data_IF_979190451819
#
_entry.id   IF_979190451819
#
_cell.length_a   1.000
_cell.length_b   1.000
_cell.length_c   1.000
_cell.angle_alpha   90.00
_cell.angle_beta   90.00
_cell.angle_gamma   90.00
#
_symmetry.space_group_name_H-M   'P 1'
#
loop_
_entity.id
_entity.type
_entity.pdbx_description
1 polymer ?
#
# COMPACT_ATOMS: atom_id res chain seq x y z
N UNK A 1 29.81 -5.59 20.16
CA UNK A 1 29.12 -5.08 19.25
C UNK A 1 28.85 -3.51 19.12
N UNK A 2 29.50 -3.21 18.45
CA UNK A 2 30.24 -1.58 18.42
C UNK A 2 29.90 -0.66 17.04
N UNK A 3 29.49 0.32 17.25
CA UNK A 3 28.55 0.91 16.04
C UNK A 3 27.96 0.56 15.03
N UNK A 4 27.61 -0.89 14.80
CA UNK A 4 27.26 -2.17 13.84
C UNK A 4 25.65 -2.02 13.70
N UNK A 5 25.21 -1.90 14.52
CA UNK A 5 23.54 -1.69 14.19
C UNK A 5 23.00 -0.64 14.07
N UNK A 6 24.31 0.28 13.85
CA UNK A 6 24.15 1.68 13.49
C UNK A 6 24.19 1.66 11.56
N UNK A 7 24.26 0.96 10.85
CA UNK A 7 24.36 0.45 9.49
C UNK A 7 22.72 -0.23 9.41
N UNK A 8 22.67 -0.94 9.98
CA UNK A 8 21.63 -2.42 9.64
C UNK A 8 20.12 -1.77 9.46
N UNK A 9 19.20 -1.17 10.32
CA UNK A 9 18.02 -0.45 10.34
C UNK A 9 18.50 1.14 9.63
N UNK A 10 19.63 1.38 8.86
CA UNK A 10 19.04 2.65 8.72
C UNK A 10 18.71 2.88 7.00
N UNK A 11 17.84 1.97 6.82
CA UNK A 11 16.78 1.97 5.92
C UNK A 11 15.33 1.43 5.87
N UNK A 12 15.55 0.14 6.24
CA UNK A 12 14.83 -0.98 5.92
C UNK A 12 15.02 -1.45 4.43
N UNK A 13 16.14 -0.57 4.14
CA UNK A 13 17.04 -1.85 3.08
C UNK A 13 16.32 -1.85 1.64
N UNK A 14 15.36 -0.58 1.67
CA UNK A 14 13.96 -0.89 0.56
C UNK A 14 13.76 -1.59 0.46
N UNK A 15 12.54 -2.33 1.38
CA UNK A 15 11.05 -2.80 0.94
C UNK A 15 11.24 -4.75 0.30
N UNK A 16 12.40 -5.51 0.63
CA UNK A 16 13.02 -6.39 0.48
C UNK A 16 13.24 -7.50 1.67
N UNK A 17 12.44 -8.04 1.52
CA UNK A 17 12.47 -10.18 0.97
C UNK A 17 11.06 -10.92 1.52
N UNK A 18 10.50 -10.85 0.21
CA UNK A 18 8.94 -11.49 0.77
C UNK A 18 8.86 -12.91 -0.51
N UNK A 19 8.51 -13.64 -0.48
CA UNK A 19 8.28 -15.16 -0.70
C UNK A 19 8.39 -15.16 -2.79
N UNK A 20 8.20 -14.48 -3.28
CA UNK A 20 9.00 -14.70 -5.01
C UNK A 20 9.75 -13.66 -5.08
N UNK A 21 10.85 -14.72 -5.72
CA UNK A 21 12.41 -14.44 -5.70
C UNK A 21 12.87 -13.78 -6.65
N UNK A 22 11.58 -13.23 -7.32
CA UNK A 22 12.10 -11.85 -8.43
C UNK A 22 11.76 -10.91 -7.93
N UNK A 23 10.80 -10.29 -7.18
CA UNK A 23 9.96 -8.94 -7.01
C UNK A 23 11.59 -8.92 -5.49
N UNK A 24 12.09 -9.46 -5.05
CA UNK A 24 13.17 -9.20 -3.66
C UNK A 24 14.60 -8.58 -4.18
N UNK A 25 14.88 -9.20 -5.44
CA UNK A 25 16.55 -8.89 -5.94
C UNK A 25 16.37 -7.88 -6.85
N UNK A 26 15.03 -7.31 -7.63
CA UNK A 26 14.83 -6.35 -7.57
C UNK A 26 14.80 -4.71 -7.23
N UNK A 27 13.96 -5.32 -5.89
CA UNK A 27 13.39 -3.99 -5.36
C UNK A 27 14.57 -2.94 -4.68
N UNK A 28 15.78 -4.65 -4.03
CA UNK A 28 17.04 -4.11 -3.72
C UNK A 28 17.99 -3.58 -4.44
N UNK A 29 18.60 -3.93 -5.38
CA UNK A 29 19.07 -3.21 -6.36
C UNK A 29 19.18 -2.13 -7.05
N UNK A 30 17.47 -1.48 -7.41
CA UNK A 30 17.24 -0.45 -7.73
C UNK A 30 16.89 0.90 -7.09
N UNK A 31 16.63 0.19 -6.01
CA UNK A 31 15.92 1.44 -4.69
C UNK A 31 17.64 1.84 -3.78
N UNK A 32 18.29 0.47 -3.41
CA UNK A 32 19.37 0.80 -3.18
C UNK A 32 20.78 1.91 -3.66
N UNK A 33 20.50 2.03 -5.02
CA UNK A 33 20.97 2.90 -5.94
C UNK A 33 20.58 4.48 -5.59
N UNK A 34 19.27 4.16 -5.67
CA UNK A 34 18.26 5.52 -5.47
C UNK A 34 18.35 6.40 -4.41
N UNK A 35 18.71 5.92 -3.02
CA UNK A 35 18.18 6.05 -2.14
C UNK A 35 19.43 6.71 -1.44
N UNK A 36 19.62 8.23 -1.21
CA UNK A 36 20.72 8.63 -0.45
C UNK A 36 21.11 8.33 1.10
N UNK A 37 21.91 7.42 0.75
CA UNK A 37 22.33 6.73 2.31
C UNK A 37 23.36 7.67 3.30
N UNK A 38 23.93 8.55 2.61
CA UNK A 38 24.56 9.86 3.12
C UNK A 38 23.55 10.75 3.71
N UNK A 39 22.36 11.27 3.26
CA UNK A 39 20.96 11.49 4.32
C UNK A 39 21.14 11.11 5.46
N UNK A 40 20.38 9.54 5.18
CA UNK A 40 19.91 9.05 6.02
C UNK A 40 20.89 8.62 7.30
N UNK A 41 22.37 8.63 6.98
CA UNK A 41 23.44 8.03 8.25
C UNK A 41 23.65 9.52 8.77
N UNK A 42 23.35 10.74 7.86
CA UNK A 42 23.15 12.06 8.71
C UNK A 42 22.17 11.92 9.57
N UNK A 43 20.85 11.70 9.32
CA UNK A 43 19.89 11.88 10.33
C UNK A 43 19.87 10.96 11.70
N UNK A 44 20.14 9.54 11.47
CA UNK A 44 20.37 8.62 12.57
C UNK A 44 21.08 9.43 13.18
N UNK A 45 22.19 9.79 12.85
CA UNK A 45 23.79 10.12 14.06
C UNK A 45 23.41 11.71 14.51
N UNK A 46 22.43 12.11 14.03
CA UNK A 46 21.36 13.41 14.41
C UNK A 46 20.99 12.36 15.90
N UNK A 47 20.26 11.66 15.76
CA UNK A 47 19.71 10.65 16.51
C UNK A 47 20.01 10.32 18.11
N UNK A 48 21.11 9.36 17.61
CA UNK A 48 22.05 8.99 18.32
C UNK A 48 23.08 9.70 19.29
N UNK A 49 23.14 10.69 18.77
CA UNK A 49 24.01 12.17 19.47
C UNK A 49 23.35 12.75 20.34
N UNK A 50 21.83 12.84 20.56
CA UNK A 50 21.07 13.12 21.21
C UNK A 50 21.09 12.06 22.45
N UNK A 51 20.45 11.05 22.06
CA UNK A 51 20.46 9.52 22.95
C UNK A 51 21.85 10.20 24.17
N UNK A 52 22.61 10.17 24.06
CA UNK A 52 24.00 10.03 24.61
C UNK A 52 23.69 11.35 25.98
N UNK A 53 22.99 12.00 25.56
CA UNK A 53 22.35 13.56 26.37
C UNK A 53 20.89 13.59 27.11
N UNK A 54 19.82 12.83 26.88
CA UNK A 54 18.97 13.15 27.68
C UNK A 54 17.95 11.88 27.50
N UNK A 55 17.27 11.70 28.97
CA UNK A 55 16.20 10.64 29.04
C UNK A 55 14.79 11.11 28.39
N UNK A 56 14.41 10.83 27.44
CA UNK A 56 13.62 10.93 26.73
C UNK A 56 12.97 10.36 24.91
N UNK A 57 12.04 11.04 24.59
CA UNK A 57 11.59 10.66 23.04
C UNK A 57 12.31 11.61 22.21
N UNK A 58 12.99 11.25 20.95
CA UNK A 58 13.53 11.46 20.04
C UNK A 58 12.89 11.14 18.68
N UNK A 59 12.00 12.90 18.00
CA UNK A 59 11.62 12.38 16.84
C UNK A 59 12.14 12.79 15.24
N UNK A 60 12.10 12.58 14.92
CA UNK A 60 12.82 13.06 13.32
C UNK A 60 11.70 13.21 11.90
N UNK A 61 11.71 13.65 10.92
CA UNK A 61 11.23 13.86 10.07
C UNK A 61 11.88 13.30 9.01
N UNK A 62 10.85 12.50 8.38
CA UNK A 62 11.45 11.42 7.44
C UNK A 62 10.42 11.56 5.95
N UNK A 63 10.31 12.51 5.22
CA UNK A 63 9.18 13.13 4.40
C UNK A 63 10.13 13.29 3.21
N UNK A 64 10.69 13.06 3.25
CA UNK A 64 11.84 12.90 1.77
C UNK A 64 12.18 11.57 1.40
N UNK A 65 12.52 11.33 2.86
CA UNK A 65 13.24 9.46 2.67
C UNK A 65 11.47 8.71 2.17
N UNK A 66 10.35 8.71 2.67
CA UNK A 66 9.01 8.19 2.49
C UNK A 66 8.81 8.67 0.80
N UNK A 67 8.91 9.74 0.31
CA UNK A 67 8.53 10.67 -0.66
C UNK A 67 9.42 9.52 -1.82
N UNK A 68 10.82 8.91 -1.40
CA UNK A 68 11.73 8.72 -2.47
C UNK A 68 11.14 7.23 -2.80
N UNK A 69 10.74 6.59 -1.28
CA UNK A 69 10.41 4.98 -1.39
C UNK A 69 9.36 4.86 -2.48
N UNK A 70 8.29 5.95 -1.94
CA UNK A 70 6.87 6.19 -2.76
C UNK A 70 7.03 5.58 -4.47
N UNK A 71 8.11 6.65 -4.62
CA UNK A 71 8.21 6.92 -6.16
C UNK A 71 8.52 5.12 -6.65
N UNK A 72 9.65 4.85 -6.14
CA UNK A 72 10.05 3.37 -6.24
C UNK A 72 9.38 2.42 -6.20
N UNK A 73 8.04 2.53 -5.33
CA UNK A 73 7.09 2.09 -5.16
C UNK A 73 6.42 1.66 -6.45
N UNK A 74 6.34 3.04 -6.55
CA UNK A 74 5.03 3.41 -8.32
C UNK A 74 6.10 2.96 -9.28
N UNK A 75 7.24 3.19 -9.52
CA UNK A 75 8.13 2.47 -10.56
C UNK A 75 7.99 0.96 -10.63
N UNK A 76 8.07 0.13 -9.03
CA UNK A 76 7.67 -1.40 -9.56
C UNK A 76 6.57 -1.64 -9.75
N UNK A 77 5.64 -0.89 -9.40
CA UNK A 77 4.17 -1.21 -9.58
C UNK A 77 3.99 -1.37 -11.44
N UNK A 78 4.40 -0.15 -11.95
CA UNK A 78 4.51 0.19 -13.57
C UNK A 78 5.58 -0.95 -14.13
N UNK A 79 6.57 -1.45 -13.68
CA UNK A 79 7.37 -2.41 -14.31
C UNK A 79 6.88 -3.92 -14.04
N UNK A 80 6.15 -4.41 -13.10
CA UNK A 80 5.37 -5.44 -12.97
C UNK A 80 4.44 -5.56 -13.85
N UNK A 81 3.56 -4.86 -14.17
CA UNK A 81 2.62 -5.13 -14.19
C UNK A 81 1.02 -4.87 -13.50
N UNK A 82 1.47 -4.23 -12.43
CA UNK A 82 0.38 -3.98 -11.23
C UNK A 82 -0.49 -2.89 -11.64
N UNK A 83 0.03 -2.14 -12.75
CA UNK A 83 -1.03 -0.58 -12.89
C UNK A 83 -0.91 -0.79 -14.59
N UNK A 84 -1.89 -1.47 -15.44
CA UNK A 84 -3.19 -1.81 -14.79
C UNK A 84 -2.88 -3.09 -14.02
N UNK A 85 -3.20 -3.46 -12.88
CA UNK A 85 -3.77 -4.19 -11.89
C UNK A 85 -5.24 -5.48 -12.20
N UNK A 86 -5.13 -6.47 -12.86
CA UNK A 86 -6.14 -7.18 -13.14
C UNK A 86 -7.08 -7.60 -12.07
N UNK A 87 -8.71 -6.99 -12.35
CA UNK A 87 -9.56 -7.28 -11.10
C UNK A 87 -10.34 -8.47 -11.36
N UNK A 88 -10.91 -9.48 -10.64
CA UNK A 88 -11.37 -11.01 -11.13
C UNK A 88 -12.95 -10.84 -11.24
N UNK A 89 -13.32 -11.82 -12.20
CA UNK A 89 -14.21 -11.59 -13.03
C UNK A 89 -15.56 -11.99 -12.20
N UNK A 90 -16.94 -11.62 -11.98
CA UNK A 90 -17.18 -11.95 -10.92
C UNK A 90 -18.91 -11.88 -11.35
N UNK A 91 -19.71 -12.29 -10.72
CA UNK A 91 -21.57 -12.90 -10.97
C UNK A 91 -21.81 -12.43 -10.07
N UNK A 92 -22.65 -11.34 -10.40
CA UNK A 92 -23.64 -11.12 -9.31
C UNK A 92 -25.26 -11.22 -9.13
N UNK A 93 -25.90 -11.76 -8.11
CA UNK A 93 -27.09 -11.81 -8.25
C UNK A 93 -28.03 -10.88 -8.21
N UNK A 94 -28.86 -10.01 -8.53
CA UNK A 94 -29.67 -8.94 -8.27
C UNK A 94 -31.05 -9.65 -7.96
N UNK A 95 -31.57 -8.74 -7.48
CA UNK A 95 -33.05 -8.65 -6.62
C UNK A 95 -33.68 -9.05 -8.37
N UNK A 96 -34.90 -9.95 -8.27
CA UNK A 96 -35.93 -10.13 -8.75
C UNK A 96 -35.49 -10.89 -10.06
N UNK A 97 -34.87 -12.39 -9.97
CA UNK A 97 -34.16 -12.43 -11.14
C UNK A 97 -33.38 -12.13 -12.18
N UNK A 98 -32.44 -11.18 -11.63
CA UNK A 98 -31.06 -10.43 -12.50
C UNK A 98 -30.36 -10.98 -12.18
N UNK A 99 -29.03 -11.28 -13.07
CA UNK A 99 -27.39 -11.34 -12.68
C UNK A 99 -26.78 -10.35 -13.56
N UNK A 100 -25.94 -9.82 -13.18
CA UNK A 100 -24.82 -8.71 -14.03
C UNK A 100 -23.48 -9.58 -14.04
N UNK A 101 -22.62 -9.70 -14.65
CA UNK A 101 -21.67 -10.28 -15.09
C UNK A 101 -20.46 -9.19 -15.49
N UNK A 102 -19.74 -9.19 -13.90
CA UNK A 102 -18.82 -8.49 -14.74
C UNK A 102 -17.38 -8.70 -14.94
N UNK A 103 -16.58 -8.89 -16.32
CA UNK A 103 -15.37 -9.20 -16.97
C UNK A 103 -14.68 -8.54 -17.41
N UNK A 104 -12.92 -9.02 -16.98
CA UNK A 104 -12.02 -8.26 -17.67
C UNK A 104 -11.97 -7.00 -17.16
N UNK A 105 -11.98 -7.47 -15.47
CA UNK A 105 -11.95 -5.94 -14.79
C UNK A 105 -10.49 -5.36 -14.40
N UNK A 106 -9.80 -3.97 -14.75
CA UNK A 106 -8.69 -3.51 -14.73
C UNK A 106 -8.67 -2.60 -13.59
N UNK A 107 -7.97 -1.98 -12.73
CA UNK A 107 -7.83 -0.99 -11.67
C UNK A 107 -6.53 -0.23 -12.05
N UNK A 108 -5.88 1.14 -12.51
CA UNK A 108 -5.01 1.84 -12.67
C UNK A 108 -4.76 3.39 -11.85
N UNK A 109 -3.59 3.32 -11.98
CA UNK A 109 -3.00 4.73 -10.98
C UNK A 109 -3.03 4.10 -9.51
N UNK A 110 -2.76 2.99 -9.24
CA UNK A 110 -2.00 2.52 -8.32
C UNK A 110 -0.64 2.38 -8.00
N UNK A 111 0.60 3.03 -9.28
CA UNK A 111 1.74 3.65 -8.87
C UNK A 111 1.59 5.42 -8.59
N UNK A 112 0.47 6.17 -8.32
CA UNK A 112 0.37 6.75 -8.48
C UNK A 112 0.54 7.36 -6.97
N UNK A 113 0.45 6.75 -5.78
CA UNK A 113 0.51 6.55 -4.76
C UNK A 113 1.48 7.65 -3.91
N UNK A 114 1.24 8.83 -3.07
CA UNK A 114 1.87 9.99 -2.54
C UNK A 114 2.01 9.55 -0.94
N UNK A 115 2.86 10.31 -0.62
CA UNK A 115 2.46 10.97 0.85
C UNK A 115 1.22 11.50 1.51
N UNK A 116 0.55 11.49 2.42
CA UNK A 116 -0.62 12.58 2.50
C UNK A 116 -0.51 13.32 3.65
N UNK A 117 0.85 13.11 4.18
CA UNK A 117 1.10 13.86 5.74
C UNK A 117 2.45 13.38 5.81
N UNK A 118 2.80 14.72 6.68
CA UNK A 118 4.25 14.08 7.10
C UNK A 118 4.57 12.98 8.06
N UNK A 119 5.61 12.83 7.86
CA UNK A 119 5.90 11.38 8.35
C UNK A 119 6.93 11.13 9.44
N UNK A 120 6.56 11.35 10.72
CA UNK A 120 7.72 10.73 11.72
C UNK A 120 7.82 9.80 12.12
N UNK A 121 9.42 9.68 12.82
CA UNK A 121 9.81 8.45 13.44
C UNK A 121 10.45 8.85 14.36
N UNK A 122 9.79 7.90 15.70
CA UNK A 122 9.97 8.44 17.31
C UNK A 122 10.26 7.07 17.60
N UNK A 123 11.63 7.58 18.76
CA UNK A 123 12.48 6.52 19.01
C UNK A 123 12.40 7.08 20.34
N UNK A 124 12.19 5.70 21.53
CA UNK A 124 11.28 6.04 22.88
C UNK A 124 12.75 4.79 23.98
N UNK A 125 13.60 5.98 23.91
CA UNK A 125 14.57 5.35 24.84
C UNK A 125 14.06 4.49 26.63
N UNK A 126 12.94 4.59 26.66
CA UNK A 126 12.16 4.23 27.97
C UNK A 126 12.17 2.83 27.40
N UNK A 127 11.07 2.77 26.11
CA UNK A 127 10.41 1.56 25.72
C UNK A 127 11.43 0.97 24.97
N UNK A 128 12.53 1.50 24.70
CA UNK A 128 14.06 1.21 23.64
C UNK A 128 13.01 0.49 22.35
N UNK A 129 12.06 1.73 21.71
CA UNK A 129 11.34 1.32 20.44
C UNK A 129 12.04 2.52 19.74
N UNK A 130 11.24 2.00 18.18
CA UNK A 130 11.15 2.85 17.40
C UNK A 130 9.90 2.60 16.81
N UNK A 131 9.62 3.67 16.31
CA UNK A 131 7.86 3.65 16.02
C UNK A 131 8.02 4.61 14.74
N UNK A 132 7.65 4.15 13.16
CA UNK A 132 7.27 5.18 12.29
C UNK A 132 5.83 5.36 11.75
N UNK A 133 4.95 6.35 12.04
CA UNK A 133 3.72 6.43 11.75
C UNK A 133 3.41 7.27 10.10
N UNK A 134 3.09 6.38 9.05
CA UNK A 134 2.93 7.15 8.03
C UNK A 134 1.81 7.39 7.07
N UNK A 135 1.44 8.09 7.11
CA UNK A 135 -0.37 8.20 6.12
C UNK A 135 0.19 8.15 3.92
N UNK A 136 -0.43 7.51 3.30
CA UNK A 136 -0.55 7.13 2.36
C UNK A 136 -1.83 7.80 1.68
N UNK A 137 -1.91 8.25 0.52
CA UNK A 137 -2.84 8.62 -0.26
C UNK A 137 -3.32 8.50 -1.74
N UNK A 138 -3.94 7.79 -2.32
CA UNK A 138 -4.29 7.40 -3.98
C UNK A 138 -5.31 8.77 -4.22
N UNK A 139 -4.91 9.79 -4.55
CA UNK A 139 -5.43 11.16 -5.65
C UNK A 139 -6.64 10.24 -5.92
N UNK A 140 -6.37 9.53 -7.36
CA UNK A 140 -7.39 9.17 -7.86
C UNK A 140 -6.88 7.72 -8.57
N UNK A 141 -7.99 7.08 -8.56
CA UNK A 141 -7.92 5.21 -8.99
C UNK A 141 -9.29 5.22 -9.81
N UNK A 142 -8.33 4.90 -11.40
CA UNK A 142 -9.81 4.32 -12.06
C UNK A 142 -9.67 2.69 -12.25
N UNK A 143 -11.03 2.36 -12.47
CA UNK A 143 -11.21 1.11 -12.80
C UNK A 143 -12.10 1.25 -13.99
N UNK A 144 -11.81 -0.15 -14.85
CA UNK A 144 -13.05 -0.69 -16.10
C UNK A 144 -13.62 -2.02 -16.01
N UNK A 145 -14.87 -2.27 -16.16
CA UNK A 145 -15.33 -3.60 -16.19
C UNK A 145 -15.71 -3.40 -17.72
N UNK A 146 -15.96 -4.79 -18.47
CA UNK A 146 -17.11 -5.11 -19.77
C UNK A 146 -17.95 -5.97 -18.19
N UNK A 147 -19.51 -5.41 -18.73
CA UNK A 147 -20.76 -6.17 -17.91
C UNK A 147 -21.69 -6.38 -19.01
N UNK A 148 -22.28 -7.36 -18.18
CA UNK A 148 -23.32 -8.26 -18.66
C UNK A 148 -24.20 -8.79 -17.97
N UNK A 149 -25.95 -7.81 -17.93
CA UNK A 149 -26.49 -7.37 -17.39
C UNK A 149 -28.15 -8.27 -18.26
N UNK A 150 -28.18 -9.31 -17.49
CA UNK A 150 -29.77 -10.49 -17.51
C UNK A 150 -30.77 -10.01 -16.83
N UNK A 151 -31.66 -9.16 -17.34
CA UNK A 151 -32.76 -9.10 -16.34
C UNK A 151 -34.29 -9.49 -17.47
N UNK A 152 -34.69 -10.44 -16.95
CA UNK A 152 -36.25 -11.22 -16.71
C UNK A 152 -35.84 -11.46 -18.72
N UNK A 153 -36.28 -10.90 -20.19
CA UNK A 153 -36.14 -11.66 -21.14
C UNK A 153 -34.77 -10.29 -21.80
N UNK A 154 -34.59 -9.59 -21.22
CA UNK A 154 -33.21 -8.45 -21.68
C UNK A 154 -31.90 -8.70 -21.36
N UNK A 155 -31.13 -9.01 -22.35
CA UNK A 155 -29.51 -8.45 -21.98
C UNK A 155 -29.05 -7.54 -22.59
N UNK A 156 -28.46 -6.58 -21.33
CA UNK A 156 -27.43 -5.25 -21.63
C UNK A 156 -26.19 -5.96 -21.58
N UNK A 157 -25.59 -4.90 -22.46
CA UNK A 157 -24.27 -5.49 -22.29
C UNK A 157 -23.30 -3.77 -22.91
N UNK A 158 -22.22 -3.18 -21.96
CA UNK A 158 -21.93 -2.47 -22.07
C UNK A 158 -20.62 -2.34 -20.97
N UNK A 159 -19.95 -1.26 -20.73
CA UNK A 159 -18.98 -0.76 -19.96
C UNK A 159 -19.05 -0.27 -19.16
N UNK A 160 -18.37 -0.28 -17.56
CA UNK A 160 -18.44 0.68 -16.29
C UNK A 160 -17.15 1.17 -15.98
N UNK A 161 -17.07 2.24 -16.27
CA UNK A 161 -15.81 3.09 -16.09
C UNK A 161 -15.88 3.87 -14.35
N UNK A 162 -15.22 3.27 -13.40
CA UNK A 162 -15.36 4.09 -12.21
C UNK A 162 -13.74 4.72 -11.76
N UNK A 163 -14.12 5.76 -11.39
CA UNK A 163 -13.31 6.66 -10.48
C UNK A 163 -13.35 6.53 -8.61
N UNK A 164 -12.21 6.63 -8.20
CA UNK A 164 -12.49 6.57 -6.79
C UNK A 164 -11.03 7.74 -6.58
N UNK A 165 -11.68 8.67 -5.78
CA UNK A 165 -10.95 9.84 -5.68
C UNK A 165 -10.71 9.79 -4.42
N UNK A 166 -9.52 10.49 -3.81
CA UNK A 166 -8.63 10.62 -2.01
C UNK A 166 -9.11 9.01 -1.04
N UNK A 167 -8.46 8.22 -1.68
CA UNK A 167 -8.46 7.13 -0.39
C UNK A 167 -6.78 7.50 0.20
N UNK A 168 -7.11 7.20 1.09
CA UNK A 168 -6.03 7.62 2.59
C UNK A 168 -6.10 6.29 3.56
N UNK A 169 -4.81 6.34 3.91
CA UNK A 169 -4.21 4.71 4.54
C UNK A 169 -2.80 5.13 6.03
N UNK A 170 -3.38 4.57 6.61
CA UNK A 170 -2.28 5.13 7.77
C UNK A 170 -1.55 3.62 8.20
N UNK A 171 -0.60 3.53 8.23
CA UNK A 171 0.25 2.37 8.52
C UNK A 171 1.00 2.83 9.73
N UNK A 172 1.41 2.16 10.74
CA UNK A 172 2.65 1.92 11.44
C UNK A 172 3.44 0.34 11.49
N UNK A 173 4.55 1.32 11.54
CA UNK A 173 5.71 -0.11 11.52
C UNK A 173 6.25 0.41 12.77
N UNK A 174 6.89 -0.59 13.56
CA UNK A 174 7.40 -0.34 14.83
C UNK A 174 8.47 -1.52 14.89
N UNK A 175 9.67 -1.10 15.63
CA UNK A 175 10.81 -1.87 15.75
C UNK A 175 11.44 -1.97 17.41
N UNK A 176 11.33 -3.02 18.22
CA UNK A 176 11.24 -3.47 19.63
C UNK A 176 13.25 -3.62 19.68
N UNK A 177 13.81 -3.00 19.97
CA UNK A 177 15.46 -3.49 20.44
C UNK A 177 16.06 -4.61 21.70
N UNK A 178 14.58 -4.42 22.41
CA UNK A 178 15.08 -5.67 23.74
C UNK A 178 14.66 -6.84 22.99
N UNK A 179 13.37 -6.83 21.80
CA UNK A 179 13.55 -8.44 20.74
C UNK A 179 14.24 -8.84 19.94
N UNK A 180 14.81 -7.41 19.07
CA UNK A 180 14.81 -6.91 18.10
C UNK A 180 14.13 -7.76 17.03
N UNK A 181 12.88 -7.07 17.17
CA UNK A 181 12.02 -7.86 16.29
C UNK A 181 10.89 -6.12 15.73
N UNK A 182 10.66 -6.83 14.12
CA UNK A 182 10.27 -5.68 13.58
C UNK A 182 8.53 -6.34 13.63
N UNK A 183 7.70 -5.11 13.47
CA UNK A 183 6.37 -5.38 13.30
C UNK A 183 5.44 -4.30 12.61
N UNK A 184 4.39 -4.92 11.85
CA UNK A 184 3.24 -4.34 11.51
C UNK A 184 2.43 -4.06 12.35
N UNK A 185 2.04 -2.79 13.09
CA UNK A 185 0.93 -2.69 14.03
C UNK A 185 -0.18 -2.30 13.75
N UNK A 186 -0.01 -1.47 12.86
CA UNK A 186 -1.35 -0.85 12.33
C UNK A 186 -1.25 -0.97 10.54
N UNK A 187 -2.77 -0.78 10.06
CA UNK A 187 -2.93 -0.75 8.44
C UNK A 187 -4.18 -0.18 8.45
N UNK A 188 -4.96 0.71 8.50
CA UNK A 188 -6.03 1.19 8.30
C UNK A 188 -6.50 2.31 7.40
N UNK A 189 -7.56 2.07 6.89
CA UNK A 189 -8.02 3.08 5.80
C UNK A 189 -9.10 4.11 6.67
N UNK A 190 -8.21 5.35 6.27
CA UNK A 190 -8.90 6.64 7.24
C UNK A 190 -9.82 7.43 6.61
N UNK A 191 -9.67 7.22 5.10
CA UNK A 191 -10.59 7.23 4.32
C UNK A 191 -10.51 6.01 2.76
N UNK A 192 -12.18 6.28 2.94
CA UNK A 192 -12.14 5.41 1.64
C UNK A 192 -12.89 6.05 0.42
N UNK A 193 -12.35 7.39 0.37
CA UNK A 193 -12.80 8.37 -1.03
C UNK A 193 -14.15 8.12 -1.51
N UNK A 194 -14.27 9.27 -2.37
CA UNK A 194 -15.69 9.00 -3.26
C UNK A 194 -15.60 8.31 -4.57
N UNK A 195 -16.51 7.55 -4.92
CA UNK A 195 -16.64 6.79 -6.09
C UNK A 195 -17.33 7.51 -6.89
N UNK A 196 -17.10 7.49 -8.23
CA UNK A 196 -17.71 8.18 -9.66
C UNK A 196 -17.52 7.27 -10.62
N UNK A 197 -19.30 6.70 -11.10
CA UNK A 197 -19.39 5.62 -12.59
C UNK A 197 -20.35 6.08 -13.03
N UNK A 198 -20.19 5.58 -14.19
CA UNK A 198 -20.24 5.74 -15.56
C UNK A 198 -20.25 4.48 -16.26
N UNK A 199 -21.60 4.20 -17.05
CA UNK A 199 -22.07 3.23 -17.28
C UNK A 199 -22.70 3.27 -18.82
N UNK A 200 -21.74 2.86 -19.83
CA UNK A 200 -22.03 2.33 -21.38
C UNK A 200 -22.86 1.44 -21.69
N UNK A 201 -23.80 1.60 -22.89
CA UNK A 201 -24.53 0.80 -23.37
C UNK A 201 -25.75 1.36 -23.76
N UNK A 202 -26.20 0.90 -25.22
CA UNK A 202 -27.49 1.92 -25.66
C UNK A 202 -28.75 2.29 -25.47
N UNK A 203 -29.11 1.26 -24.63
CA UNK A 203 -30.15 1.58 -23.87
C UNK A 203 -30.91 1.28 -22.13
N UNK A 204 -29.34 2.41 -21.72
CA UNK A 204 -29.81 2.23 -20.17
C UNK A 204 -30.83 2.62 -19.37
N UNK A 205 -31.95 1.97 -19.37
CA UNK A 205 -33.52 2.37 -18.54
C UNK A 205 -33.21 2.90 -17.27
N UNK A 206 -33.90 3.61 -16.68
CA UNK A 206 -33.50 3.89 -14.97
C UNK A 206 -34.04 2.98 -14.07
N UNK A 207 -34.28 2.01 -14.54
CA UNK A 207 -34.34 0.69 -13.34
C UNK A 207 -32.93 0.34 -13.33
N UNK A 208 -32.43 0.24 -14.42
CA UNK A 208 -30.89 -0.59 -13.76
C UNK A 208 -29.70 0.96 -13.73
N UNK A 209 -30.06 2.09 -13.54
CA UNK A 209 -29.05 2.84 -13.12
C UNK A 209 -29.44 2.38 -11.27
N UNK A 210 -30.48 2.65 -11.19
CA UNK A 210 -30.67 2.23 -9.38
C UNK A 210 -30.01 0.79 -8.69
N UNK A 211 -30.32 0.04 -9.73
CA UNK A 211 -29.60 -1.97 -9.58
C UNK A 211 -27.74 -1.47 -9.58
N UNK A 212 -27.42 -0.65 -10.83
CA UNK A 212 -25.75 0.00 -10.68
C UNK A 212 -25.55 0.40 -9.44
N UNK A 213 -26.15 1.49 -8.99
CA UNK A 213 -25.84 1.79 -7.28
C UNK A 213 -25.35 0.89 -6.31
N UNK A 214 -26.62 -0.57 -6.81
CA UNK A 214 -26.73 -1.32 -5.95
C UNK A 214 -24.79 -1.77 -5.66
N UNK A 215 -24.91 -2.41 -7.11
CA UNK A 215 -23.59 -3.12 -7.43
C UNK A 215 -22.30 -2.06 -7.15
N UNK A 216 -22.56 -1.12 -7.11
CA UNK A 216 -21.22 -0.14 -6.69
C UNK A 216 -20.94 -0.32 -5.03
N UNK A 217 -21.90 0.42 -4.56
CA UNK A 217 -21.53 0.90 -3.21
C UNK A 217 -21.66 -1.05 -2.24
N UNK A 218 -22.14 -2.12 -2.78
CA UNK A 218 -22.45 -3.02 -2.09
C UNK A 218 -20.98 -3.87 -2.57
N UNK A 219 -20.72 -3.47 -3.50
CA UNK A 219 -19.00 -4.48 -4.24
C UNK A 219 -18.02 -4.01 -5.10
N UNK A 220 -18.12 -3.38 -5.74
CA UNK A 220 -17.19 -2.87 -6.58
C UNK A 220 -16.38 -1.63 -5.69
N UNK A 221 -17.13 -0.95 -4.73
CA UNK A 221 -16.37 -0.19 -3.75
C UNK A 221 -15.40 -1.31 -2.51
N UNK A 222 -16.34 -1.83 -2.02
CA UNK A 222 -15.78 -2.64 -0.91
C UNK A 222 -14.50 -3.60 -1.73
N UNK A 223 -14.25 -3.94 -2.87
CA UNK A 223 -13.52 -4.73 -3.82
C UNK A 223 -12.36 -3.92 -3.82
N UNK A 224 -12.51 -3.18 -4.85
CA UNK A 224 -11.25 -2.38 -4.96
C UNK A 224 -10.48 -1.79 -3.56
N UNK A 225 -11.07 -1.30 -2.14
CA UNK A 225 -10.51 -1.16 -1.32
C UNK A 225 -10.13 -2.57 -0.52
N UNK A 226 -10.22 -3.35 -0.92
CA UNK A 226 -9.87 -4.92 -0.43
C UNK A 226 -8.77 -4.88 -1.00
N UNK A 227 -8.55 -4.70 -2.51
CA UNK A 227 -7.49 -5.08 -3.27
C UNK A 227 -6.46 -4.30 -3.11
N UNK A 228 -6.45 -2.93 -2.95
CA UNK A 228 -5.60 -1.93 -2.19
C UNK A 228 -5.10 -2.44 -1.00
N UNK A 229 -5.76 -2.69 -0.19
CA UNK A 229 -5.24 -3.15 1.37
C UNK A 229 -4.91 -4.27 1.22
N UNK A 230 -5.05 -5.29 0.36
CA UNK A 230 -4.77 -6.89 0.55
C UNK A 230 -2.73 -6.47 -0.08
N UNK A 231 -3.14 -5.69 -1.14
CA UNK A 231 -1.85 -5.20 -1.77
C UNK A 231 -0.48 -4.73 -1.23
N UNK A 232 -1.34 -3.28 -0.37
CA UNK A 232 0.05 -2.20 0.44
C UNK A 232 0.06 -3.28 1.59
N UNK A 233 -1.05 -3.75 2.17
CA UNK A 233 -0.65 -4.93 3.82
C UNK A 233 0.04 -5.81 3.45
N UNK A 234 -0.25 -6.80 2.65
CA UNK A 234 0.58 -7.67 2.51
C UNK A 234 1.88 -7.54 2.15
N UNK A 235 2.52 -6.16 1.23
CA UNK A 235 3.50 -5.67 1.15
C UNK A 235 4.04 -5.16 2.23
N UNK A 236 3.92 -4.85 2.97
CA UNK A 236 4.12 -4.17 4.00
C UNK A 236 4.85 -5.18 4.90
N UNK A 237 3.61 -6.17 5.39
CA UNK A 237 3.73 -7.37 6.31
C UNK A 237 5.61 -8.49 5.50
N UNK A 238 5.07 -8.33 4.33
CA UNK A 238 6.41 -8.73 3.52
C UNK A 238 7.50 -8.18 3.70
N UNK A 239 7.58 -7.00 3.90
CA UNK A 239 8.98 -6.40 4.47
C UNK A 239 9.43 -6.38 5.96
N UNK A 240 8.14 -6.73 6.36
CA UNK A 240 8.76 -6.47 7.94
C UNK A 240 9.33 -8.09 8.14
N UNK A 241 8.45 -9.35 7.56
CA UNK A 241 9.24 -10.49 7.62
C UNK A 241 10.65 -10.79 7.20
N UNK A 242 11.04 -10.09 6.15
CA UNK A 242 12.24 -10.12 5.67
C UNK A 242 13.12 -9.25 6.59
N UNK A 243 13.03 -8.40 6.98
CA UNK A 243 13.85 -7.50 8.01
C UNK A 243 14.08 -8.50 9.06
N UNK A 244 13.17 -9.06 9.65
CA UNK A 244 12.78 -9.81 11.08
C UNK A 244 14.02 -11.10 10.24
N UNK A 245 13.65 -11.94 9.50
CA UNK A 245 14.75 -12.89 8.99
C UNK A 245 16.33 -12.79 8.70
N UNK A 246 16.49 -11.45 8.29
CA UNK A 246 17.98 -10.81 8.19
C UNK A 246 18.13 -10.74 9.93
N UNK A 247 18.21 -9.98 10.30
CA UNK A 247 17.89 -9.85 11.73
C UNK A 247 18.58 -11.46 12.63
N UNK A 248 17.69 -12.13 12.22
CA UNK A 248 17.57 -13.48 13.14
C UNK A 248 18.99 -13.85 12.90
N UNK A 249 18.93 -14.07 11.32
CA UNK A 249 20.67 -14.55 10.54
C UNK A 249 21.63 -13.78 11.38
N UNK A 250 21.57 -12.69 11.54
CA UNK A 250 22.87 -11.84 11.78
C UNK A 250 22.97 -12.23 13.63
N UNK A 251 22.28 -12.72 14.29
CA UNK A 251 22.11 -12.55 15.48
C UNK A 251 22.71 -14.14 15.55
N UNK A 252 22.30 -15.17 14.81
CA UNK A 252 23.11 -16.70 14.54
C UNK A 252 24.18 -16.61 14.48
N UNK A 253 24.55 -15.57 13.99
CA UNK A 253 26.33 -15.33 13.18
C UNK A 253 27.23 -15.16 14.25
N UNK A 254 26.97 -14.22 15.83
CA UNK A 254 27.68 -14.46 16.79
C UNK A 254 27.72 -15.06 17.42
#
# INVERSE_FOLDING_TARGET
MTMKVLILLAIFVPFVVSHDAKFTELLSQEILEQVDVELLLTQIETIYLHEKSSSGNITAELNEFLDKVLENVGNYIINHGYDPFPIPDTVLNLPITGSITLKKGWLRDLSMIKRYKDTDVIYSSAEKKLKMVFSLQFQELQFVYNYITNYLLLTIKGDVEGKIENVIIEAALNFDFNTYNATLDNFDIMNTGSIDIHFSGNDLIDWLTNMMTGVVTAFLHPLILSIIQNVFKGTLSDLVDAVNEIIHGILHLI
#
